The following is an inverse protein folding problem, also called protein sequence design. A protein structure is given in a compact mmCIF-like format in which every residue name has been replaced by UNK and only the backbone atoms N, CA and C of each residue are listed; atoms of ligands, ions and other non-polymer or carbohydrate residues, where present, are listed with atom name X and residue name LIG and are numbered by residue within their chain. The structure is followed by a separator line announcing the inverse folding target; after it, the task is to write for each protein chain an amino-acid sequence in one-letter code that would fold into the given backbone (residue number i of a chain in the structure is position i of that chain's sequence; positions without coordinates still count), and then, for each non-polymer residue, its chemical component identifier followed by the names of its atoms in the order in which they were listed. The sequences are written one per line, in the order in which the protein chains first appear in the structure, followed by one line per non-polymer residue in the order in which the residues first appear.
data_IF_137636285825
#
_entry.id   IF_137636285825
#
_cell.length_a   1.000
_cell.length_b   1.000
_cell.length_c   1.000
_cell.angle_alpha   90.00
_cell.angle_beta   90.00
_cell.angle_gamma   90.00
#
_symmetry.space_group_name_H-M   'P 1'
#
loop_
_entity.id
_entity.type
_entity.pdbx_description
1 polymer ?
#
# COMPACT_ATOMS: atom_id res chain seq x y z
N UNK A 1 -4.39 5.46 11.12
CA UNK A 1 -4.24 3.78 10.87
C UNK A 1 -3.01 4.01 10.13
N UNK A 2 -1.42 2.78 10.15
CA UNK A 2 -0.22 3.33 9.50
C UNK A 2 0.26 1.91 9.18
N UNK A 3 1.09 1.28 7.94
CA UNK A 3 1.67 0.55 8.08
C UNK A 3 3.46 0.76 7.83
N UNK A 4 4.05 -0.06 8.70
CA UNK A 4 5.74 0.46 8.76
C UNK A 4 6.09 -1.12 8.01
N UNK A 5 6.64 -0.65 7.05
CA UNK A 5 7.81 -1.29 6.28
C UNK A 5 9.39 -1.49 6.36
N UNK A 6 9.86 -2.34 5.99
CA UNK A 6 11.64 -2.08 6.25
C UNK A 6 12.13 -0.90 5.88
N UNK A 7 12.03 -0.42 5.08
CA UNK A 7 13.11 0.67 4.38
C UNK A 7 11.72 1.05 3.55
N UNK A 8 12.45 2.78 3.25
CA UNK A 8 11.49 4.01 2.49
C UNK A 8 10.83 3.00 0.88
N UNK A 9 11.90 2.44 0.37
CA UNK A 9 12.41 1.92 -0.79
C UNK A 9 10.73 1.19 -1.21
N UNK A 10 10.31 0.29 -0.46
CA UNK A 10 9.56 -0.94 -0.24
C UNK A 10 8.21 -0.14 0.00
N UNK A 11 8.05 0.89 1.29
CA UNK A 11 7.07 1.69 1.53
C UNK A 11 7.03 2.48 0.06
N UNK A 12 7.33 2.84 -0.73
CA UNK A 12 7.41 3.85 -2.00
C UNK A 12 6.69 2.86 -2.77
N UNK A 13 7.19 1.45 -3.13
CA UNK A 13 6.69 0.56 -4.21
C UNK A 13 5.30 0.43 -3.69
N UNK A 14 5.36 0.22 -2.27
CA UNK A 14 3.93 -0.82 -1.87
C UNK A 14 2.40 0.90 -2.21
N UNK A 15 2.90 2.06 -1.74
CA UNK A 15 2.40 3.22 -2.09
C UNK A 15 1.60 3.27 -3.93
N UNK A 16 2.82 2.98 -4.58
CA UNK A 16 2.99 2.91 -5.94
C UNK A 16 1.87 1.90 -6.61
N UNK A 17 2.19 0.54 -5.68
CA UNK A 17 1.58 -0.57 -6.24
C UNK A 17 -0.54 -0.15 -5.95
N UNK A 18 -0.44 0.70 -4.97
CA UNK A 18 -2.00 0.71 -4.26
C UNK A 18 -2.41 1.56 -5.29
N UNK A 19 -2.21 2.67 -5.88
CA UNK A 19 -2.49 3.56 -6.36
C UNK A 19 -2.50 3.24 -8.31
N UNK A 20 -1.44 2.74 -8.34
CA UNK A 20 -2.26 1.61 -9.58
C UNK A 20 -2.99 1.02 -9.59
N UNK A 21 -3.55 0.19 -8.64
CA UNK A 21 -4.95 -0.24 -8.22
C UNK A 21 -6.05 0.48 -7.83
N UNK A 22 -5.84 2.19 -8.07
CA UNK A 22 -7.02 2.64 -7.95
C UNK A 22 -7.25 3.11 -6.01
N UNK A 23 -6.26 2.94 -5.48
CA UNK A 23 -6.23 2.76 -4.03
C UNK A 23 -5.65 4.02 -3.66
N UNK A 24 -5.85 5.04 -2.93
CA UNK A 24 -5.32 6.01 -2.80
C UNK A 24 -4.58 6.11 -1.25
N UNK A 25 -3.28 6.01 -1.14
CA UNK A 25 -2.92 5.86 0.11
C UNK A 25 -1.58 6.91 0.36
N UNK A 26 -1.49 6.97 1.94
CA UNK A 26 -0.57 8.60 2.10
C UNK A 26 0.79 8.10 2.40
N UNK A 27 2.02 8.75 1.50
CA UNK A 27 3.32 8.38 2.10
C UNK A 27 3.85 9.11 0.68
N UNK A 28 5.39 9.67 0.87
CA UNK A 28 6.16 10.22 0.26
C UNK A 28 7.40 9.69 -0.08
N UNK A 29 7.91 9.76 -1.51
CA UNK A 29 9.39 9.18 -1.78
C UNK A 29 10.45 9.00 -0.24
N UNK A 30 10.34 10.04 0.20
CA UNK A 30 11.66 10.55 0.82
C UNK A 30 11.04 10.20 2.70
N UNK A 31 9.55 9.91 2.98
CA UNK A 31 9.22 9.15 4.31
C UNK A 31 8.02 8.38 4.05
N UNK A 32 8.65 7.00 3.22
CA UNK A 32 7.82 6.16 3.11
C UNK A 32 7.36 5.07 3.80
N UNK A 33 8.74 4.75 4.41
CA UNK A 33 8.79 3.89 5.65
C UNK A 33 7.37 3.10 6.40
N UNK A 34 6.67 4.62 6.73
CA UNK A 34 5.57 4.18 7.14
C UNK A 34 4.19 5.08 6.53
N UNK A 35 3.23 3.92 5.91
CA UNK A 35 2.16 4.62 4.52
C UNK A 35 0.94 4.94 5.63
N UNK A 36 0.20 5.72 5.60
CA UNK A 36 -0.72 6.04 6.23
C UNK A 36 -1.78 5.64 5.77
N UNK A 37 -3.07 4.99 6.22
CA UNK A 37 -4.44 4.53 5.81
C UNK A 37 -5.04 5.13 6.58
N UNK A 38 -5.97 6.16 6.03
CA UNK A 38 -6.88 6.91 6.27
C UNK A 38 -8.14 7.60 5.61
N UNK A 39 -8.85 6.84 5.19
CA UNK A 39 -10.30 6.50 4.53
C UNK A 39 -11.23 7.61 5.60
N UNK A 40 -12.65 7.76 4.68
CA UNK A 40 -13.76 8.33 5.26
C UNK A 40 -14.57 7.51 6.24
N UNK A 41 -15.20 7.58 7.82
CA UNK A 41 -15.67 7.07 8.04
C UNK A 41 -17.22 6.43 7.82
N UNK A 42 -17.25 6.88 6.59
CA UNK A 42 -18.17 6.27 5.70
C UNK A 42 -18.04 4.57 4.68
N UNK A 43 -17.08 4.67 4.78
CA UNK A 43 -16.14 3.50 4.16
C UNK A 43 -16.90 2.51 4.89
N UNK A 44 -17.37 1.71 3.24
CA UNK A 44 -18.54 0.30 3.64
C UNK A 44 -17.73 -1.10 3.83
N UNK A 45 -18.04 -1.93 4.46
CA UNK A 45 -17.70 -2.81 3.91
C UNK A 45 -17.13 -3.98 3.37
N UNK A 46 -17.72 -3.60 1.94
CA UNK A 46 -17.28 -3.92 0.57
C UNK A 46 -16.12 -3.03 -0.04
N UNK A 47 -15.62 -1.76 0.41
CA UNK A 47 -15.06 -1.19 -0.07
C UNK A 47 -13.78 -1.28 1.02
N UNK A 48 -13.92 -1.76 2.53
CA UNK A 48 -13.01 -2.21 3.51
C UNK A 48 -12.16 -3.75 2.69
N UNK A 49 -12.87 -4.71 2.02
CA UNK A 49 -12.25 -5.63 1.43
C UNK A 49 -11.52 -5.40 0.19
N UNK A 50 -12.06 -4.95 -0.59
CA UNK A 50 -11.68 -4.16 -1.93
C UNK A 50 -10.04 -3.48 -1.28
N UNK A 51 -10.13 -2.68 -0.26
CA UNK A 51 -8.24 -2.25 0.04
C UNK A 51 -7.59 -2.85 0.41
N UNK A 52 -7.79 -4.69 1.21
CA UNK A 52 -7.43 -4.88 1.76
C UNK A 52 -6.98 -6.25 0.70
N UNK A 53 -7.88 -6.88 -0.31
CA UNK A 53 -7.25 -7.52 -1.62
C UNK A 53 -6.58 -6.72 -2.30
N UNK A 54 -6.69 -5.43 -2.45
CA UNK A 54 -5.58 -4.62 -3.03
C UNK A 54 -4.28 -4.10 -2.61
N UNK A 55 -4.18 -4.31 -1.37
CA UNK A 55 -3.24 -4.41 -0.46
C UNK A 55 -2.27 -5.77 -0.52
N UNK A 56 -2.92 -6.66 -0.73
CA UNK A 56 -2.81 -8.11 -0.87
C UNK A 56 -2.12 -8.33 -2.03
N UNK A 57 -2.66 -7.70 -3.21
CA UNK A 57 -2.16 -7.76 -4.37
C UNK A 57 -0.95 -7.04 -4.67
N UNK A 58 -0.60 -6.44 -3.87
CA UNK A 58 0.62 -5.06 -3.79
C UNK A 58 1.36 -5.88 -3.22
N UNK A 59 1.84 -6.18 -1.98
CA UNK A 59 2.36 -7.04 -1.52
C UNK A 59 3.00 -8.23 -2.52
N UNK A 60 2.25 -8.99 -2.87
CA UNK A 60 2.33 -9.69 -4.02
C UNK A 60 3.29 -9.39 -5.31
N UNK A 61 3.04 -8.66 -5.75
CA UNK A 61 3.72 -8.36 -6.96
C UNK A 61 5.22 -7.90 -6.06
N UNK A 62 5.00 -7.07 -6.01
CA UNK A 62 6.67 -6.68 -4.54
C UNK A 62 7.27 -7.81 -4.18
N UNK A 63 6.71 -9.08 -4.07
CA UNK A 63 7.32 -10.00 -3.53
C UNK A 63 8.29 -11.09 -4.71
N UNK A 64 7.40 -10.32 -5.73
CA UNK A 64 8.09 -11.28 -7.29
C UNK A 64 9.16 -10.42 -7.13
N UNK A 65 9.28 -9.08 -7.60
CA UNK A 65 10.35 -7.73 -7.62
C UNK A 65 11.40 -8.54 -7.15
N UNK A 66 10.94 -8.66 -5.82
CA UNK A 66 12.61 -9.19 -5.15
C UNK A 66 13.11 -10.49 -5.22
N UNK A 67 12.52 -11.56 -5.89
CA UNK A 67 13.02 -12.40 -5.94
C UNK A 67 13.84 -12.39 -7.39
N UNK A 68 13.56 -11.82 -7.92
CA UNK A 68 14.17 -11.40 -9.22
C UNK A 68 15.27 -10.39 -9.68
N UNK A 69 15.89 -10.08 -8.50
CA UNK A 69 16.41 -9.06 -8.23
C UNK A 69 17.66 -9.21 -7.76
#
# INVERSE_FOLDING_TARGET
MAIEFVDNEIGYNFASEMFRQRVLVAGTLNNAKTIRIEPPLTLTIEQCELVIKAARKALAAMRVSVEEA
#
